data_IF_849595340132
#
_entry.id   IF_849595340132
#
_cell.length_a   1.000
_cell.length_b   1.000
_cell.length_c   1.000
_cell.angle_alpha   90.00
_cell.angle_beta   90.00
_cell.angle_gamma   90.00
#
_symmetry.space_group_name_H-M   'P 1'
#
loop_
_entity.id
_entity.type
_entity.pdbx_description
1 polymer ?
#
# COMPACT_ATOMS: atom_id res chain seq x y z
N UNK A 1 -21.81 -5.81 9.44
CA UNK A 1 -20.34 -5.76 8.60
C UNK A 1 -19.73 -4.85 9.06
N UNK A 2 -19.84 -3.82 9.12
CA UNK A 2 -18.96 -2.67 9.07
C UNK A 2 -18.11 -3.52 10.63
N UNK A 3 -18.99 -3.31 11.90
CA UNK A 3 -18.51 -3.45 13.13
C UNK A 3 -17.35 -4.93 12.90
N UNK A 4 -18.12 -5.78 12.37
CA UNK A 4 -16.94 -7.26 12.23
C UNK A 4 -15.37 -6.56 11.72
N UNK A 5 -15.67 -5.81 10.98
CA UNK A 5 -14.15 -5.44 9.94
C UNK A 5 -13.81 -4.51 10.66
N UNK A 6 -14.24 -3.57 11.52
CA UNK A 6 -13.28 -3.01 12.60
C UNK A 6 -12.78 -4.16 13.85
N UNK A 7 -12.86 -5.17 14.41
CA UNK A 7 -12.50 -6.21 14.83
C UNK A 7 -11.33 -6.63 14.45
N UNK A 8 -11.87 -6.73 12.81
CA UNK A 8 -10.63 -7.80 12.47
C UNK A 8 -9.33 -6.43 11.84
N UNK A 9 -9.50 -5.38 11.89
CA UNK A 9 -7.94 -4.52 11.77
C UNK A 9 -7.75 -4.61 12.78
N UNK A 10 -8.46 -4.50 13.89
CA UNK A 10 -7.45 -4.30 15.04
C UNK A 10 -6.99 -5.23 15.29
N UNK A 11 -7.36 -6.99 14.85
CA UNK A 11 -5.64 -8.00 14.83
C UNK A 11 -5.18 -7.69 14.25
N UNK A 12 -5.51 -7.88 12.69
CA UNK A 12 -4.16 -7.13 11.77
C UNK A 12 -3.22 -6.03 11.88
N UNK A 13 -3.58 -5.14 12.92
CA UNK A 13 -3.01 -3.71 13.11
C UNK A 13 -2.52 -4.41 14.40
N UNK A 14 -2.54 -5.29 14.91
CA UNK A 14 -1.44 -6.12 16.01
C UNK A 14 -0.40 -6.99 15.24
N UNK A 15 -0.82 -7.28 14.90
CA UNK A 15 -0.14 -8.80 13.72
C UNK A 15 1.60 -7.71 12.95
N UNK A 16 0.75 -6.19 12.72
CA UNK A 16 1.77 -5.68 11.68
C UNK A 16 2.87 -4.75 13.17
N UNK A 17 2.06 -4.35 13.99
CA UNK A 17 2.51 -4.06 15.17
C UNK A 17 3.80 -4.71 15.61
N UNK A 18 3.56 -6.32 16.37
CA UNK A 18 4.16 -7.34 16.49
C UNK A 18 5.35 -7.68 15.93
N UNK A 19 4.84 -7.44 14.40
CA UNK A 19 5.74 -7.25 13.29
C UNK A 19 7.02 -6.67 13.14
N UNK A 20 7.08 -5.41 13.49
CA UNK A 20 7.85 -4.41 13.43
C UNK A 20 8.75 -4.37 15.06
N UNK A 21 7.57 -4.87 16.31
CA UNK A 21 8.60 -5.17 17.77
C UNK A 21 9.36 -5.62 17.86
N UNK A 22 9.59 -6.83 16.96
CA UNK A 22 10.38 -8.02 16.65
C UNK A 22 11.89 -7.67 16.45
N UNK A 23 11.67 -6.75 15.62
CA UNK A 23 13.47 -5.94 15.04
C UNK A 23 13.80 -5.59 16.40
N UNK A 24 13.36 -4.74 17.60
CA UNK A 24 13.63 -4.27 18.58
C UNK A 24 13.91 -5.54 19.68
N UNK A 25 12.86 -6.02 20.07
CA UNK A 25 12.50 -7.23 21.44
C UNK A 25 12.24 -8.61 20.55
N UNK A 26 12.93 -9.75 21.19
CA UNK A 26 12.94 -11.42 20.82
C UNK A 26 11.43 -11.43 21.42
N UNK A 27 10.55 -11.17 22.22
CA UNK A 27 9.55 -11.29 22.99
C UNK A 27 8.59 -11.23 22.11
N UNK A 28 8.79 -10.46 20.86
CA UNK A 28 7.51 -10.74 19.62
C UNK A 28 7.85 -11.85 18.69
N UNK A 29 9.06 -13.09 19.29
CA UNK A 29 9.11 -13.72 18.03
C UNK A 29 8.22 -15.04 18.34
N UNK A 30 7.09 -14.69 18.01
CA UNK A 30 5.86 -15.44 17.69
C UNK A 30 5.72 -15.97 16.78
N UNK A 31 4.98 -16.94 15.61
CA UNK A 31 4.72 -17.20 14.74
C UNK A 31 3.69 -16.07 14.07
N UNK A 32 2.92 -15.66 14.93
CA UNK A 32 1.49 -14.81 14.94
C UNK A 32 2.06 -13.64 14.52
N UNK A 33 2.59 -12.80 15.06
CA UNK A 33 3.91 -11.63 14.57
C UNK A 33 4.90 -11.62 13.19
N UNK A 34 5.08 -12.93 13.04
CA UNK A 34 5.93 -12.96 11.79
C UNK A 34 5.33 -12.70 10.78
N UNK A 35 4.06 -13.19 11.22
CA UNK A 35 3.35 -13.01 9.44
C UNK A 35 2.27 -12.01 9.46
N UNK A 36 3.01 -10.71 9.90
CA UNK A 36 2.65 -9.57 9.85
C UNK A 36 2.27 -8.73 8.40
N UNK A 37 3.17 -9.34 7.19
CA UNK A 37 2.80 -9.12 6.12
C UNK A 37 1.21 -9.53 5.40
N UNK A 38 0.63 -10.79 6.03
CA UNK A 38 -0.50 -10.63 5.77
C UNK A 38 -1.11 -10.01 6.21
N UNK A 39 -1.21 -9.29 7.62
CA UNK A 39 -2.11 -7.97 7.54
C UNK A 39 -1.82 -6.69 6.78
N UNK A 40 -0.93 -6.69 6.05
CA UNK A 40 -1.08 -5.58 5.18
C UNK A 40 -1.50 -6.03 4.05
N UNK A 41 -1.35 -7.15 3.34
CA UNK A 41 -2.22 -7.65 2.17
C UNK A 41 -3.97 -7.78 2.71
N UNK A 42 -4.79 -8.00 3.95
CA UNK A 42 -5.29 -7.55 4.07
C UNK A 42 -6.18 -6.12 4.08
N UNK A 43 -5.26 -5.12 4.73
CA UNK A 43 -5.93 -3.67 4.70
C UNK A 43 -5.86 -3.14 3.11
N UNK A 44 -4.88 -3.49 1.94
CA UNK A 44 -4.96 -2.96 0.67
C UNK A 44 -5.97 -3.83 0.06
N UNK A 45 -6.89 -5.12 0.60
CA UNK A 45 -7.71 -5.38 0.20
C UNK A 45 -9.30 -5.09 0.56
N UNK A 46 -8.92 -4.64 2.02
CA UNK A 46 -10.09 -3.80 2.75
C UNK A 46 -10.26 -2.27 2.41
N UNK A 47 -9.32 -1.98 1.72
CA UNK A 47 -9.22 -0.82 0.65
C UNK A 47 -9.78 -0.56 -0.44
N UNK A 48 -9.70 -2.16 -0.85
CA UNK A 48 -10.75 -2.07 -2.25
C UNK A 48 -11.87 -2.14 -1.78
N UNK A 49 -12.07 -3.19 -1.01
CA UNK A 49 -13.72 -3.56 -0.51
C UNK A 49 -14.31 -2.05 0.01
N UNK A 50 -14.13 -1.16 0.51
CA UNK A 50 -14.39 -0.71 1.21
C UNK A 50 -14.87 1.10 0.26
N UNK A 51 -13.43 1.12 -0.66
CA UNK A 51 -13.98 2.06 -1.78
C UNK A 51 -15.00 1.63 -2.87
N UNK A 52 -14.58 0.56 -3.17
CA UNK A 52 -15.89 -0.24 -4.10
C UNK A 52 -17.43 0.41 -2.96
N UNK A 53 -17.70 -0.12 -1.94
CA UNK A 53 -18.58 -0.46 -1.49
C UNK A 53 -19.38 1.11 -1.53
N UNK A 54 -18.16 2.64 -1.20
CA UNK A 54 -18.53 3.87 -0.51
C UNK A 54 -19.05 4.53 -2.88
N UNK A 55 -18.49 4.25 -3.31
CA UNK A 55 -17.93 5.01 -4.21
C UNK A 55 -18.67 4.61 -5.49
N UNK A 56 -18.73 3.15 -5.84
CA UNK A 56 -19.36 2.19 -7.10
C UNK A 56 -20.54 2.83 -7.26
N UNK A 57 -21.57 2.92 -6.58
CA UNK A 57 -22.74 3.30 -7.00
C UNK A 57 -22.67 4.58 -7.37
N UNK A 58 -21.74 5.61 -6.57
CA UNK A 58 -22.11 7.32 -6.69
C UNK A 58 -21.14 7.84 -8.22
N UNK A 59 -20.04 7.00 -8.27
CA UNK A 59 -19.64 6.47 -9.90
C UNK A 59 -20.84 6.07 -10.88
N UNK A 60 -21.76 5.18 -10.65
CA UNK A 60 -22.62 4.44 -11.80
C UNK A 60 -23.76 5.48 -11.78
N UNK A 61 -24.11 6.18 -10.64
CA UNK A 61 -25.38 7.44 -11.21
C UNK A 61 -24.33 9.44 -11.77
N UNK A 62 -23.41 8.63 -11.59
CA UNK A 62 -22.79 10.45 -12.22
C UNK A 62 -22.85 11.66 -11.14
N UNK A 63 -23.31 10.93 -9.71
CA UNK A 63 -23.12 11.90 -8.25
C UNK A 63 -21.86 12.38 -7.86
N UNK A 64 -20.76 11.64 -8.31
CA UNK A 64 -19.33 12.55 -8.00
C UNK A 64 -18.44 12.13 -9.20
N UNK A 65 -17.44 13.34 -9.39
CA UNK A 65 -16.54 13.22 -10.30
C UNK A 65 -15.19 12.80 -10.04
N UNK A 66 -14.31 12.52 -10.68
CA UNK A 66 -13.06 12.02 -10.77
C UNK A 66 -11.92 12.90 -9.68
N UNK A 67 -12.10 13.90 -9.99
CA UNK A 67 -11.45 14.77 -9.66
C UNK A 67 -11.96 15.63 -8.20
N UNK A 68 -13.08 14.97 -7.43
CA UNK A 68 -13.81 15.09 -6.46
C UNK A 68 -13.11 14.09 -5.34
N UNK A 69 -13.27 12.99 -5.92
CA UNK A 69 -12.70 11.62 -5.19
C UNK A 69 -10.92 11.75 -5.33
N UNK A 70 -10.54 12.05 -6.35
CA UNK A 70 -8.68 11.91 -6.01
C UNK A 70 -8.46 13.28 -4.74
N UNK A 71 -8.84 14.23 -5.06
CA UNK A 71 -9.21 15.45 -3.72
C UNK A 71 -9.20 15.06 -2.48
N UNK A 72 -10.52 14.36 -2.32
CA UNK A 72 -10.75 13.37 -1.09
C UNK A 72 -9.62 12.44 -0.63
N UNK A 73 -9.17 11.58 -1.57
CA UNK A 73 -8.16 10.73 -1.44
C UNK A 73 -6.65 11.44 -1.08
N UNK A 74 -6.22 12.67 -2.01
CA UNK A 74 -4.86 13.34 -1.38
C UNK A 74 -5.09 13.88 -0.33
N UNK A 75 -6.04 14.27 0.40
CA UNK A 75 -6.28 15.29 1.64
C UNK A 75 -6.44 14.61 2.55
N UNK A 76 -6.75 13.06 2.43
CA UNK A 76 -6.64 12.29 3.14
C UNK A 76 -5.17 11.48 3.75
N UNK A 77 -4.51 11.15 3.00
CA UNK A 77 -2.81 10.64 3.10
C UNK A 77 -2.04 12.01 3.26
N UNK A 78 -1.96 13.06 2.64
CA UNK A 78 -0.74 13.69 2.69
C UNK A 78 -0.53 14.95 3.38
N UNK A 79 -1.75 14.85 3.92
CA UNK A 79 -1.43 15.83 5.47
C UNK A 79 -0.59 15.19 6.69
N UNK A 80 -0.84 13.76 7.28
CA UNK A 80 0.08 13.15 8.26
C UNK A 80 0.77 12.58 7.38
N UNK A 81 0.93 12.23 6.22
CA UNK A 81 2.30 11.99 5.58
C UNK A 81 3.62 12.69 5.81
N UNK A 82 3.31 13.84 5.11
CA UNK A 82 4.12 15.17 5.37
C UNK A 82 4.61 15.58 6.89
N UNK A 83 3.65 15.96 7.56
CA UNK A 83 4.08 15.36 9.40
C UNK A 83 4.73 14.82 10.14
N UNK A 84 4.54 13.39 9.16
CA UNK A 84 5.76 12.07 9.78
C UNK A 84 7.01 12.58 9.11
N UNK A 85 6.84 12.55 7.95
CA UNK A 85 8.33 12.91 6.90
C UNK A 85 9.16 14.35 7.62
N UNK A 86 8.20 15.29 8.19
CA UNK A 86 9.23 16.34 8.69
C UNK A 86 9.79 15.79 10.46
N UNK A 87 8.88 15.13 10.98
CA UNK A 87 9.20 14.85 12.07
C UNK A 87 10.82 14.17 11.83
N UNK A 88 10.60 12.88 10.75
CA UNK A 88 11.70 11.64 10.67
C UNK A 88 12.59 12.44 10.27
N UNK A 89 12.87 13.67 9.71
CA UNK A 89 13.55 14.74 8.69
C UNK A 89 14.27 15.30 10.38
N UNK A 90 13.62 15.85 10.93
CA UNK A 90 14.21 16.49 12.10
C UNK A 90 14.47 15.85 13.25
N UNK A 91 14.58 14.40 13.61
CA UNK A 91 15.49 13.49 14.13
C UNK A 91 16.74 12.78 13.43
N UNK A 92 16.74 13.50 11.97
CA UNK A 92 18.12 12.93 11.63
C UNK A 92 18.37 11.73 11.24
N UNK A 93 18.39 10.61 11.65
CA UNK A 93 19.05 9.35 11.96
C UNK A 93 18.10 7.81 10.47
N UNK A 94 17.28 8.56 10.18
CA UNK A 94 15.90 7.89 9.49
C UNK A 94 16.33 7.90 7.90
N UNK A 95 17.58 7.80 7.00
CA UNK A 95 17.98 8.17 6.14
C UNK A 95 19.69 7.75 5.94
N UNK A 96 19.77 6.78 4.93
CA UNK A 96 21.06 6.11 4.12
C UNK A 96 21.59 6.70 3.11
N UNK A 97 22.34 7.89 2.72
CA UNK A 97 22.48 9.05 1.80
C UNK A 97 23.94 9.39 1.75
N UNK A 98 24.29 9.07 0.72
CA UNK A 98 26.07 9.24 0.39
C UNK A 98 26.38 10.52 0.31
N UNK A 99 25.70 11.88 0.42
CA UNK A 99 25.60 13.39 0.50
C UNK A 99 24.43 13.88 0.42
N UNK A 100 24.73 15.19 0.08
CA UNK A 100 23.58 16.21 -0.01
C UNK A 100 22.30 15.41 -1.34
N UNK A 101 23.11 15.75 -2.38
CA UNK A 101 22.16 15.32 -3.54
C UNK A 101 21.31 13.94 -3.50
N UNK A 102 22.31 13.32 -3.00
CA UNK A 102 21.70 11.88 -2.91
C UNK A 102 20.32 11.99 -1.63
N UNK A 103 20.24 12.59 -0.62
CA UNK A 103 19.44 13.35 -0.05
C UNK A 103 18.61 13.47 -0.44
N UNK A 104 18.74 14.49 -0.79
CA UNK A 104 17.50 15.27 -1.55
C UNK A 104 16.61 14.15 -2.82
N UNK A 105 17.53 13.18 -3.05
CA UNK A 105 16.42 12.27 -4.07
C UNK A 105 15.63 11.26 -2.98
N UNK A 106 16.04 10.90 -2.13
CA UNK A 106 15.28 10.68 -1.02
C UNK A 106 14.57 11.26 -0.33
N UNK A 107 14.86 12.15 -0.25
CA UNK A 107 13.47 13.35 0.42
C UNK A 107 12.33 13.71 -0.57
N UNK A 108 12.80 13.45 -1.71
CA UNK A 108 11.54 14.12 -2.87
C UNK A 108 10.95 12.87 -3.19
N UNK A 109 11.03 11.37 -3.34
CA UNK A 109 11.18 10.18 -3.47
C UNK A 109 9.75 9.98 -2.22
N UNK A 110 10.13 10.31 -1.05
CA UNK A 110 9.35 10.27 0.48
C UNK A 110 8.54 11.25 0.18
N UNK A 111 8.66 12.69 -0.21
CA UNK A 111 7.90 13.95 -0.30
C UNK A 111 6.54 13.26 -1.36
N UNK A 112 6.83 12.72 -2.36
CA UNK A 112 5.57 12.55 -3.24
C UNK A 112 5.26 10.84 -3.18
N UNK A 113 5.83 10.59 -2.48
CA UNK A 113 5.23 8.99 -2.11
C UNK A 113 5.56 7.91 -3.04
N UNK A 114 6.66 8.23 -3.66
CA UNK A 114 7.56 7.34 -5.08
C UNK A 114 8.59 6.27 -4.48
N UNK A 115 9.16 7.02 -3.34
CA UNK A 115 9.87 5.78 -3.07
C UNK A 115 9.99 4.60 -3.41
N UNK A 116 8.44 3.58 -2.80
CA UNK A 116 8.62 2.45 -3.02
C UNK A 116 8.20 1.99 -4.22
N UNK A 117 8.42 2.78 -5.49
CA UNK A 117 8.38 2.14 -6.63
C UNK A 117 10.19 1.74 -6.99
N UNK A 118 11.20 2.53 -5.96
CA UNK A 118 12.51 2.30 -6.38
C UNK A 118 12.68 0.88 -5.56
N UNK A 119 12.81 0.06 -5.88
CA UNK A 119 13.29 -1.72 -5.27
C UNK A 119 14.54 -1.57 -4.36
N UNK A 120 14.87 -0.54 -3.81
CA UNK A 120 16.12 -0.50 -2.61
C UNK A 120 15.71 -0.12 -1.52
N UNK A 121 16.55 -0.84 -0.31
CA UNK A 121 15.89 -1.34 0.74
C UNK A 121 16.11 0.46 1.37
N UNK A 122 17.41 0.99 1.14
CA UNK A 122 17.51 2.56 0.72
C UNK A 122 16.50 3.64 0.69
N UNK A 123 15.65 3.22 -0.30
CA UNK A 123 14.84 4.08 -0.82
C UNK A 123 13.22 3.97 -0.41
N UNK A 124 13.10 2.59 -0.23
CA UNK A 124 11.78 2.14 0.57
C UNK A 124 11.61 2.60 1.76
N UNK A 125 12.67 2.75 2.70
CA UNK A 125 12.76 2.19 3.75
C UNK A 125 13.25 4.08 4.41
N UNK A 126 13.09 4.52 3.45
CA UNK A 126 13.98 6.26 4.13
C UNK A 126 12.69 7.11 4.37
N UNK A 127 13.35 7.58 5.71
CA UNK A 127 12.70 8.41 6.49
C UNK A 127 11.47 7.72 7.59
N UNK A 128 10.50 7.50 6.50
CA UNK A 128 9.45 7.01 7.33
C UNK A 128 9.91 5.64 6.90
N UNK A 129 9.57 4.48 7.24
CA UNK A 129 9.97 3.04 6.81
C UNK A 129 8.36 2.37 6.24
N UNK A 130 7.67 2.34 7.08
CA UNK A 130 6.43 2.13 6.93
C UNK A 130 5.56 3.09 5.76
N UNK A 131 5.89 4.54 5.23
CA UNK A 131 5.76 5.13 4.07
C UNK A 131 5.37 4.34 2.70
N UNK A 132 5.78 3.19 2.26
CA UNK A 132 5.65 1.89 1.67
C UNK A 132 4.71 1.92 1.12
N UNK A 133 3.64 1.85 2.14
CA UNK A 133 2.44 1.18 1.94
C UNK A 133 1.35 2.11 1.58
N UNK A 134 1.75 3.82 2.04
CA UNK A 134 0.77 5.07 1.37
C UNK A 134 1.21 5.04 0.05
N UNK A 135 2.67 4.39 -0.55
CA UNK A 135 2.29 4.56 -2.24
C UNK A 135 1.59 3.44 -2.72
N UNK A 136 1.44 2.63 -2.14
CA UNK A 136 0.06 1.78 -2.91
C UNK A 136 -1.00 1.66 -2.63
N UNK A 137 -1.20 2.73 -1.24
CA UNK A 137 -2.76 3.13 -1.49
C UNK A 137 -2.59 4.49 -2.37
N UNK A 138 -1.49 5.20 -2.46
CA UNK A 138 -1.62 6.32 -3.51
C UNK A 138 -2.10 6.05 -5.16
N UNK A 139 -1.04 4.86 -5.35
CA UNK A 139 -1.53 4.32 -6.38
C UNK A 139 -3.15 3.19 -6.93
N UNK A 140 -3.35 2.82 -6.05
CA UNK A 140 -4.87 2.21 -5.31
C UNK A 140 -6.19 3.19 -5.96
N UNK A 141 -5.75 4.82 -5.49
CA UNK A 141 -6.48 5.62 -5.44
C UNK A 141 -6.42 6.23 -7.04
N UNK A 142 -5.31 6.20 -7.61
CA UNK A 142 -5.19 7.31 -8.57
C UNK A 142 -5.83 5.81 -9.79
N UNK A 143 -5.82 4.60 -9.43
CA UNK A 143 -6.27 3.57 -10.63
C UNK A 143 -7.62 2.94 -9.98
N UNK A 144 -8.36 3.21 -9.25
CA UNK A 144 -9.77 3.24 -8.99
C UNK A 144 -10.82 4.07 -9.74
N UNK A 145 -10.97 4.86 -9.91
CA UNK A 145 -11.77 5.35 -11.25
C UNK A 145 -11.31 4.85 -12.54
N UNK A 146 -10.74 4.16 -12.80
CA UNK A 146 -10.81 3.61 -14.22
C UNK A 146 -11.12 2.35 -13.69
N UNK A 147 -10.50 1.34 -12.72
CA UNK A 147 -11.06 0.05 -12.58
C UNK A 147 -12.14 -0.30 -11.77
N UNK A 148 -13.20 0.60 -11.69
CA UNK A 148 -14.54 0.83 -11.50
C UNK A 148 -15.43 0.75 -12.83
N UNK A 149 -14.70 1.16 -13.78
CA UNK A 149 -15.41 0.75 -15.02
C UNK A 149 -15.66 -0.47 -15.51
N UNK A 150 -14.72 -1.29 -15.08
CA UNK A 150 -14.62 -3.07 -15.03
C UNK A 150 -15.59 -3.83 -14.15
N UNK A 151 -16.23 -2.89 -13.25
CA UNK A 151 -16.91 -3.80 -11.87
C UNK A 151 -18.73 -3.86 -12.56
N UNK A 152 -18.81 -3.20 -13.94
CA UNK A 152 -19.94 -2.98 -14.10
C UNK A 152 -20.05 -4.88 -15.12
N UNK A 153 -18.79 -5.16 -15.27
CA UNK A 153 -18.91 -6.61 -16.00
C UNK A 153 -17.86 -7.49 -14.81
N UNK A 154 -18.37 -8.46 -13.65
CA UNK A 154 -17.55 -9.22 -12.86
C UNK A 154 -16.46 -9.72 -13.82
N UNK A 155 -16.74 -10.67 -15.17
CA UNK A 155 -15.73 -10.98 -15.67
C UNK A 155 -14.39 -10.03 -16.01
N UNK A 156 -14.56 -9.31 -16.38
CA UNK A 156 -13.63 -8.39 -16.97
C UNK A 156 -12.50 -7.48 -15.45
N UNK A 157 -13.25 -7.73 -14.48
CA UNK A 157 -12.70 -7.39 -13.27
C UNK A 157 -11.68 -8.30 -13.01
N UNK A 158 -12.60 -9.66 -12.71
CA UNK A 158 -12.06 -11.53 -12.85
C UNK A 158 -10.80 -11.59 -13.43
N UNK A 159 -10.76 -11.69 -15.11
CA UNK A 159 -9.38 -11.52 -15.75
C UNK A 159 -8.53 -10.85 -15.27
N UNK A 160 -8.73 -9.35 -15.24
CA UNK A 160 -7.97 -8.09 -14.54
C UNK A 160 -6.87 -9.18 -13.27
N UNK A 161 -7.91 -9.38 -12.20
CA UNK A 161 -7.17 -10.10 -11.21
C UNK A 161 -6.22 -11.17 -11.58
N UNK A 162 -6.79 -11.94 -12.37
CA UNK A 162 -6.31 -12.94 -12.63
C UNK A 162 -4.96 -13.27 -13.63
N UNK A 163 -5.10 -12.21 -14.50
CA UNK A 163 -3.91 -11.97 -15.66
C UNK A 163 -3.19 -11.26 -14.27
N UNK A 164 -3.16 -10.35 -13.64
CA UNK A 164 -2.51 -9.76 -12.81
C UNK A 164 -1.59 -10.60 -11.83
N UNK A 165 -2.60 -11.58 -11.03
CA UNK A 165 -2.05 -12.91 -10.28
C UNK A 165 -1.39 -13.73 -10.80
N UNK A 166 -1.53 -14.13 -11.92
CA UNK A 166 -0.31 -15.25 -13.16
C UNK A 166 0.73 -14.11 -13.32
N UNK A 167 0.74 -13.14 -13.35
CA UNK A 167 2.06 -12.12 -13.66
C UNK A 167 3.10 -11.59 -12.61
N UNK A 168 2.54 -11.91 -11.27
CA UNK A 168 2.87 -11.34 -10.55
C UNK A 168 4.26 -13.23 -9.46
N UNK A 169 3.41 -14.28 -9.73
CA UNK A 169 3.64 -15.62 -9.35
C UNK A 169 4.49 -15.85 -10.51
N UNK A 170 4.56 -15.36 -11.86
CA UNK A 170 5.55 -16.03 -12.93
C UNK A 170 6.75 -14.93 -12.46
N UNK A 171 6.62 -13.80 -12.23
CA UNK A 171 7.37 -12.66 -12.01
C UNK A 171 8.17 -13.15 -11.20
N UNK A 172 7.74 -13.66 -9.93
CA UNK A 172 8.22 -13.52 -9.03
C UNK A 172 9.39 -15.21 -8.86
N UNK A 173 8.90 -15.93 -9.59
CA UNK A 173 9.74 -17.04 -10.10
C UNK A 173 11.14 -16.52 -10.54
N UNK A 174 10.81 -15.65 -11.17
CA UNK A 174 12.24 -15.38 -12.03
C UNK A 174 13.03 -14.28 -11.01
N UNK A 175 12.48 -14.01 -9.92
CA UNK A 175 13.16 -12.79 -9.44
C UNK A 175 13.95 -13.54 -8.40
N UNK A 176 15.41 -12.96 -7.90
CA UNK A 176 16.61 -13.72 -7.44
C UNK A 176 15.71 -13.39 -5.26
N UNK A 177 15.72 -14.01 -4.99
CA UNK A 177 15.41 -14.29 -3.22
C UNK A 177 15.52 -12.91 -2.76
N UNK A 178 16.87 -12.17 -2.54
CA UNK A 178 17.11 -10.95 -1.85
C UNK A 178 16.52 -9.77 -2.34
N UNK A 179 15.78 -9.78 -3.99
CA UNK A 179 15.15 -8.87 -4.54
C UNK A 179 13.55 -8.93 -4.39
N UNK A 180 13.29 -10.45 -3.38
CA UNK A 180 11.62 -10.10 -3.79
C UNK A 180 11.02 -9.53 -2.57
N UNK A 181 11.76 -8.62 -1.76
CA UNK A 181 10.80 -7.60 -0.72
C UNK A 181 11.12 -6.58 -2.01
N UNK A 182 12.00 -5.85 -2.36
CA UNK A 182 11.66 -4.75 -3.23
C UNK A 182 10.97 -4.63 -4.34
N UNK A 183 10.60 -5.78 -4.87
CA UNK A 183 10.27 -6.13 -6.05
C UNK A 183 8.53 -6.43 -6.20
N UNK A 184 8.32 -7.19 -5.16
CA UNK A 184 7.07 -7.81 -4.53
C UNK A 184 6.22 -7.68 -3.36
N UNK A 185 7.25 -7.33 -2.34
CA UNK A 185 6.64 -7.32 -1.08
C UNK A 185 5.69 -5.10 -0.55
N UNK A 186 7.11 -4.46 -1.35
CA UNK A 186 6.48 -3.08 -1.18
C UNK A 186 6.56 -2.11 -2.50
N UNK A 187 6.42 -2.73 -3.45
CA UNK A 187 6.58 -2.56 -5.00
C UNK A 187 5.05 -1.65 -5.06
N UNK A 188 4.00 -0.95 -5.44
CA UNK A 188 2.87 -0.80 -5.59
C UNK A 188 2.16 -1.27 -6.80
N UNK A 189 2.80 -1.81 -7.99
CA UNK A 189 1.98 -1.84 -8.97
C UNK A 189 1.93 -3.64 -8.33
N UNK A 190 3.05 -4.59 -7.99
CA UNK A 190 2.53 -5.70 -7.68
C UNK A 190 1.97 -5.84 -6.48
N UNK A 191 1.41 -5.18 -5.82
CA UNK A 191 0.85 -4.72 -4.78
C UNK A 191 -1.05 -4.63 -5.10
N UNK A 192 -1.04 -4.12 -6.43
CA UNK A 192 -2.14 -3.88 -6.81
C UNK A 192 -3.69 -5.08 -7.32
N UNK A 193 -3.07 -6.51 -7.57
CA UNK A 193 -3.73 -7.27 -7.31
C UNK A 193 -4.43 -7.68 -5.90
N UNK A 194 -3.97 -7.27 -4.44
CA UNK A 194 -4.71 -7.24 -3.96
C UNK A 194 -5.93 -5.99 -3.54
N UNK A 195 -5.77 -5.24 -3.78
CA UNK A 195 -6.71 -3.98 -3.94
C UNK A 195 -7.59 -4.43 -4.89
N UNK A 196 -7.81 -5.17 -5.83
CA UNK A 196 -8.40 -5.57 -6.86
C UNK A 196 -9.41 -6.98 -6.60
N UNK A 197 -8.91 -8.21 -5.19
CA UNK A 197 -9.29 -8.79 -4.87
C UNK A 197 -10.60 -7.99 -4.04
N UNK A 198 -10.05 -7.22 -3.24
CA UNK A 198 -10.75 -6.03 -2.28
C UNK A 198 -11.96 -6.23 -2.99
N UNK A 199 -12.08 -5.75 -4.53
CA UNK A 199 -12.93 -4.91 -5.19
C UNK A 199 -13.96 -5.92 -5.64
N UNK A 200 -13.16 -7.14 -5.88
CA UNK A 200 -14.12 -8.45 -6.02
C UNK A 200 -15.10 -9.04 -4.83
N UNK A 201 -14.55 -8.47 -3.94
CA UNK A 201 -15.33 -9.46 -2.76
C UNK A 201 -16.95 -8.23 -2.09
N UNK A 202 -16.63 -7.30 -3.38
CA UNK A 202 -17.58 -6.30 -2.61
C UNK A 202 -18.80 -6.27 -4.01
#
# INVERSE_FOLDING_TARGET
MINTLTSLRFIFAMMVFGAHCYVIDNHFDIHFFKEGFVGVSFFFMLSGFIIAYNYQKKFSENKITKRTFWVARIARIYPLHWLTLLIAVALGNYVIASGTIDWCKHFLASLTLTNAYIPKDNYFFSFNSPSWSLCCEQLFYICFPFLIAFTKDYRKLLSTFLICAILSVVGMYFTPMESIKGYWYVNPITRLPDFIAGMLLF
#
